data_IF_176735098876
#
_entry.id   IF_176735098876
#
_cell.length_a   1.000
_cell.length_b   1.000
_cell.length_c   1.000
_cell.angle_alpha   90.00
_cell.angle_beta   90.00
_cell.angle_gamma   90.00
#
_symmetry.space_group_name_H-M   'P 1'
#
loop_
_entity.id
_entity.type
_entity.pdbx_description
1 polymer ?
#
# COMPACT_ATOMS: atom_id res chain seq x y z
N UNK A 1 -54.33 -61.66 -22.95
CA UNK A 1 -54.82 -61.11 -21.34
C UNK A 1 -53.81 -60.39 -20.79
N UNK A 2 -53.59 -59.43 -20.36
CA UNK A 2 -54.35 -58.16 -20.88
C UNK A 2 -53.42 -57.43 -20.75
N UNK A 3 -52.88 -56.28 -21.58
CA UNK A 3 -51.96 -55.35 -21.69
C UNK A 3 -52.24 -53.77 -21.03
N UNK A 4 -51.75 -53.83 -20.03
CA UNK A 4 -52.26 -52.54 -19.04
C UNK A 4 -51.42 -51.24 -19.49
N UNK A 5 -52.47 -50.24 -20.73
CA UNK A 5 -51.73 -49.13 -20.72
C UNK A 5 -51.54 -48.11 -19.96
N UNK A 6 -50.77 -47.81 -19.92
CA UNK A 6 -50.60 -46.08 -19.15
C UNK A 6 -51.02 -44.80 -19.68
N UNK A 7 -51.50 -44.60 -19.16
CA UNK A 7 -52.83 -42.56 -20.29
C UNK A 7 -51.34 -41.65 -19.84
N UNK A 8 -51.21 -41.02 -21.08
CA UNK A 8 -50.64 -39.89 -21.08
C UNK A 8 -51.95 -39.33 -20.67
N UNK A 9 -51.76 -37.75 -19.56
CA UNK A 9 -52.41 -37.05 -19.35
C UNK A 9 -51.88 -35.68 -19.51
N UNK A 10 -52.53 -34.93 -20.56
CA UNK A 10 -52.60 -33.74 -21.00
C UNK A 10 -52.12 -32.47 -20.27
N UNK A 11 -51.12 -32.01 -20.41
CA UNK A 11 -50.44 -30.94 -20.34
C UNK A 11 -51.90 -29.23 -20.44
N UNK A 12 -51.67 -28.33 -18.97
CA UNK A 12 -52.83 -27.25 -18.74
C UNK A 12 -51.50 -26.08 -18.46
N UNK A 13 -51.09 -25.66 -19.56
CA UNK A 13 -50.28 -24.14 -19.44
C UNK A 13 -50.98 -23.48 -19.09
N UNK A 14 -50.69 -22.46 -18.10
CA UNK A 14 -51.96 -21.65 -17.40
C UNK A 14 -50.77 -20.74 -18.11
N UNK A 15 -51.82 -19.68 -18.70
CA UNK A 15 -51.37 -18.11 -19.53
C UNK A 15 -50.80 -16.96 -18.23
N UNK A 16 -49.75 -16.24 -18.72
CA UNK A 16 -50.09 -15.11 -17.33
C UNK A 16 -50.61 -13.68 -18.16
N UNK A 17 -51.07 -12.61 -16.89
CA UNK A 17 -52.03 -11.65 -17.83
C UNK A 17 -50.85 -10.57 -18.75
N UNK A 18 -51.68 -10.21 -19.63
CA UNK A 18 -51.49 -9.03 -20.81
C UNK A 18 -51.27 -8.23 -20.21
N UNK A 19 -49.86 -7.45 -20.35
CA UNK A 19 -49.63 -6.16 -19.32
C UNK A 19 -49.86 -4.93 -20.46
N UNK A 20 -50.61 -4.06 -21.01
CA UNK A 20 -51.18 -2.98 -20.81
C UNK A 20 -50.16 -2.45 -21.51
N UNK A 21 -49.15 -1.65 -22.65
CA UNK A 21 -48.77 -0.77 -23.26
C UNK A 21 -49.15 0.36 -22.85
N UNK A 22 -49.46 1.94 -22.02
CA UNK A 22 -49.49 3.14 -21.89
C UNK A 22 -48.43 3.62 -22.12
N UNK A 23 -47.71 4.18 -23.54
CA UNK A 23 -46.72 5.31 -23.44
C UNK A 23 -47.54 6.37 -23.29
N UNK A 24 -46.64 7.56 -22.32
CA UNK A 24 -47.22 8.78 -22.50
C UNK A 24 -46.40 9.80 -23.23
N UNK A 25 -46.93 10.65 -24.22
CA UNK A 25 -46.50 11.41 -25.05
C UNK A 25 -45.27 12.23 -24.77
N UNK A 26 -43.98 12.21 -25.18
CA UNK A 26 -43.04 13.42 -25.24
C UNK A 26 -43.30 14.92 -25.62
N UNK A 27 -43.86 15.31 -25.29
CA UNK A 27 -44.46 16.87 -25.40
C UNK A 27 -43.21 17.85 -25.10
N UNK A 28 -42.44 18.16 -25.86
CA UNK A 28 -41.74 19.71 -26.08
C UNK A 28 -41.26 20.37 -25.16
N UNK A 29 -40.08 20.75 -24.53
CA UNK A 29 -39.31 21.37 -24.17
C UNK A 29 -38.36 22.04 -24.76
N UNK A 30 -39.27 23.67 -25.53
CA UNK A 30 -38.10 23.94 -26.36
C UNK A 30 -36.63 24.45 -25.75
N UNK A 31 -35.84 24.37 -26.44
CA UNK A 31 -34.30 24.59 -26.62
C UNK A 31 -34.27 26.40 -26.65
N UNK A 32 -34.80 26.65 -25.91
CA UNK A 32 -34.44 28.56 -25.97
C UNK A 32 -34.54 28.75 -24.55
N UNK A 33 -34.59 28.03 -23.70
CA UNK A 33 -34.97 28.51 -22.10
C UNK A 33 -34.07 28.44 -21.33
N UNK A 34 -33.08 27.93 -21.37
CA UNK A 34 -32.04 27.50 -20.73
C UNK A 34 -30.56 28.85 -21.23
N UNK A 35 -30.90 29.86 -21.82
CA UNK A 35 -29.85 30.69 -22.39
C UNK A 35 -29.37 32.37 -21.39
N UNK A 36 -30.58 32.61 -20.18
CA UNK A 36 -30.45 33.44 -19.28
C UNK A 36 -30.79 32.87 -18.03
N UNK A 37 -29.23 32.89 -17.58
CA UNK A 37 -29.37 32.81 -16.15
C UNK A 37 -27.87 31.99 -15.88
N UNK A 38 -26.93 32.67 -15.63
CA UNK A 38 -25.69 33.22 -14.92
C UNK A 38 -24.54 33.29 -15.50
N UNK A 39 -24.98 35.03 -15.88
CA UNK A 39 -23.46 35.92 -15.68
C UNK A 39 -23.86 36.32 -14.25
N UNK A 40 -22.83 36.39 -13.45
CA UNK A 40 -22.14 36.24 -12.38
C UNK A 40 -20.61 36.23 -12.31
N UNK A 41 -19.53 36.19 -13.20
CA UNK A 41 -18.29 35.99 -13.04
C UNK A 41 -18.49 36.41 -11.27
N UNK A 42 -17.82 35.67 -10.16
CA UNK A 42 -17.28 36.47 -8.81
C UNK A 42 -16.13 35.53 -8.77
N UNK A 43 -15.02 36.39 -9.27
CA UNK A 43 -13.14 36.01 -9.19
C UNK A 43 -12.93 36.07 -7.58
N UNK A 44 -12.66 34.19 -7.44
CA UNK A 44 -12.09 34.27 -6.03
C UNK A 44 -10.81 34.35 -6.22
N UNK A 45 -10.00 34.93 -5.17
CA UNK A 45 -8.29 34.45 -5.46
C UNK A 45 -8.14 33.26 -5.04
N UNK A 46 -6.95 32.70 -5.82
CA UNK A 46 -6.42 31.32 -5.24
C UNK A 46 -5.33 31.67 -4.20
N UNK A 47 -5.63 31.02 -3.46
CA UNK A 47 -4.95 30.84 -2.05
C UNK A 47 -3.37 30.29 -2.14
N UNK A 48 -2.79 29.75 -3.14
CA UNK A 48 -1.94 29.11 -3.43
C UNK A 48 -0.95 29.79 -4.35
N UNK A 49 -0.78 31.08 -4.93
CA UNK A 49 -0.04 31.66 -5.39
C UNK A 49 1.24 32.06 -4.40
N UNK A 50 2.53 31.47 -4.45
CA UNK A 50 3.50 31.98 -4.04
C UNK A 50 4.48 33.65 -4.10
N UNK A 51 3.90 34.65 -3.12
CA UNK A 51 4.27 36.05 -3.83
C UNK A 51 6.14 35.93 -3.78
N UNK A 52 6.18 36.20 -5.24
CA UNK A 52 7.38 36.49 -4.92
C UNK A 52 8.12 37.90 -4.57
N UNK A 53 8.88 37.04 -3.30
CA UNK A 53 9.68 38.28 -2.75
C UNK A 53 10.78 38.53 -3.31
N UNK A 54 11.03 39.77 -4.05
CA UNK A 54 12.52 40.42 -4.29
C UNK A 54 13.34 40.79 -3.07
N UNK A 55 14.26 39.88 -2.83
CA UNK A 55 15.53 39.89 -1.85
C UNK A 55 17.00 39.51 -2.23
N UNK A 56 17.82 40.31 -3.08
CA UNK A 56 18.79 40.05 -3.19
C UNK A 56 20.24 40.21 -1.93
N UNK A 57 20.60 39.03 -1.17
CA UNK A 57 21.63 38.52 -0.14
C UNK A 57 22.44 37.82 -1.29
N UNK A 58 23.42 38.24 -1.78
CA UNK A 58 24.53 37.69 -1.69
C UNK A 58 25.39 37.24 -0.91
N UNK A 59 25.63 35.83 -1.04
CA UNK A 59 26.40 34.54 0.30
C UNK A 59 27.58 34.78 -0.41
N UNK A 60 28.98 35.36 0.00
CA UNK A 60 30.05 35.16 -0.07
C UNK A 60 30.57 34.46 1.16
N UNK A 61 31.05 32.88 0.80
CA UNK A 61 31.65 32.60 2.21
C UNK A 61 32.80 31.76 1.11
N UNK A 62 33.67 31.81 1.00
CA UNK A 62 34.78 31.74 1.10
C UNK A 62 35.46 30.39 1.96
N UNK A 63 36.67 29.93 0.48
CA UNK A 63 37.16 28.82 0.03
C UNK A 63 38.22 28.66 0.63
N UNK A 64 38.82 28.11 2.17
CA UNK A 64 40.20 27.92 2.43
C UNK A 64 40.60 26.74 1.96
N UNK A 65 41.25 26.76 1.67
CA UNK A 65 42.62 25.64 1.24
C UNK A 65 43.00 25.34 2.53
N UNK A 66 42.97 24.06 2.43
CA UNK A 66 43.95 23.01 3.42
C UNK A 66 45.04 23.22 2.86
N UNK A 67 46.42 24.01 3.23
CA UNK A 67 47.55 23.80 3.33
C UNK A 67 48.41 22.37 4.25
N UNK A 68 49.05 21.84 3.80
CA UNK A 68 49.73 20.93 4.28
C UNK A 68 50.90 21.72 5.39
N UNK A 69 51.38 21.36 6.95
CA UNK A 69 52.43 21.80 7.73
C UNK A 69 53.45 20.90 7.94
N UNK A 70 54.32 20.03 7.18
CA UNK A 70 55.05 19.36 7.71
C UNK A 70 55.92 19.59 8.60
N UNK A 71 56.40 20.28 10.28
CA UNK A 71 57.51 20.47 11.15
C UNK A 71 57.73 19.47 12.40
N UNK A 72 58.87 18.59 11.91
CA UNK A 72 59.83 18.38 12.22
C UNK A 72 60.06 18.37 14.13
N UNK A 73 60.60 17.13 14.18
CA UNK A 73 60.74 16.46 15.54
C UNK A 73 61.81 17.21 16.70
N UNK A 74 61.46 17.19 17.75
CA UNK A 74 62.89 17.62 19.07
C UNK A 74 63.44 16.20 19.45
N UNK A 75 64.11 16.25 20.03
CA UNK A 75 65.38 15.34 19.81
C UNK A 75 65.59 14.85 21.70
N UNK A 76 67.01 13.36 21.33
CA UNK A 76 67.52 12.80 22.09
C UNK A 76 67.75 13.26 23.71
N UNK A 77 67.14 12.41 25.11
CA UNK A 77 67.97 12.85 26.33
C UNK A 77 68.76 11.01 25.92
N UNK A 78 70.07 11.98 26.68
CA UNK A 78 71.14 10.48 27.14
C UNK A 78 71.25 10.46 28.88
N UNK A 79 71.62 9.66 28.98
CA UNK A 79 72.21 9.35 30.48
C UNK A 79 71.26 8.08 31.23
N UNK A 80 71.62 7.07 32.31
CA UNK A 80 72.75 7.02 32.49
C UNK A 80 73.19 5.13 32.70
N UNK A 81 74.31 4.96 32.80
CA UNK A 81 75.36 3.84 33.21
C UNK A 81 74.94 3.39 34.57
N UNK A 82 74.90 2.08 34.67
CA UNK A 82 75.29 1.59 35.97
C UNK A 82 75.21 0.46 36.14
N UNK A 83 76.13 -0.82 36.84
CA UNK A 83 76.03 -1.98 37.73
C UNK A 83 75.97 -2.73 37.03
N UNK A 84 77.19 -3.61 36.63
CA UNK A 84 77.18 -5.51 36.47
C UNK A 84 77.43 -5.95 37.62
N UNK A 85 76.28 -7.04 37.64
CA UNK A 85 76.10 -8.13 38.79
C UNK A 85 76.62 -9.62 38.12
N UNK A 86 77.84 -9.88 38.18
CA UNK A 86 78.15 -11.39 38.23
C UNK A 86 78.04 -12.58 38.99
N UNK A 87 76.82 -13.20 38.63
CA UNK A 87 76.79 -14.72 39.18
C UNK A 87 76.84 -15.60 38.75
N UNK A 88 77.93 -16.52 38.27
CA UNK A 88 78.62 -17.84 38.25
C UNK A 88 77.38 -19.06 37.84
N UNK A 89 77.81 -19.78 36.25
CA UNK A 89 76.64 -20.64 35.93
C UNK A 89 76.93 -21.92 36.81
N UNK A 90 75.87 -23.46 37.37
CA UNK A 90 76.44 -24.40 36.86
C UNK A 90 75.54 -25.11 35.37
N UNK A 91 76.04 -26.22 35.41
CA UNK A 91 75.76 -27.04 34.05
C UNK A 91 75.01 -27.85 33.32
N UNK A 92 74.46 -28.04 32.59
CA UNK A 92 74.19 -29.38 31.59
C UNK A 92 73.32 -30.58 32.21
N UNK A 93 71.83 -29.77 31.81
CA UNK A 93 70.83 -31.26 31.58
C UNK A 93 70.17 -31.00 30.25
N UNK A 94 69.62 -31.77 29.46
CA UNK A 94 68.93 -31.26 28.13
C UNK A 94 67.29 -31.90 28.89
N UNK A 95 66.61 -31.11 28.58
CA UNK A 95 65.93 -31.42 28.17
C UNK A 95 64.35 -30.75 27.29
N UNK A 96 64.44 -31.79 25.98
CA UNK A 96 63.44 -30.53 25.15
C UNK A 96 62.15 -30.87 25.91
N UNK A 97 60.80 -29.51 25.99
CA UNK A 97 59.90 -29.97 25.44
C UNK A 97 58.86 -28.89 25.15
N UNK A 98 58.69 -28.65 23.83
CA UNK A 98 58.25 -27.66 23.45
C UNK A 98 56.58 -27.57 23.85
N UNK A 99 56.70 -26.12 24.08
CA UNK A 99 55.33 -25.64 24.83
C UNK A 99 54.09 -24.84 23.74
N UNK A 100 53.93 -25.79 22.37
CA UNK A 100 52.82 -25.86 21.71
C UNK A 100 51.42 -25.68 22.35
N UNK A 101 50.91 -25.37 23.40
CA UNK A 101 49.62 -25.48 23.37
C UNK A 101 48.48 -24.04 23.16
N UNK A 102 49.47 -23.06 22.63
CA UNK A 102 48.61 -21.82 22.71
C UNK A 102 47.95 -21.79 21.30
N UNK A 103 48.37 -22.51 20.08
CA UNK A 103 47.09 -22.76 18.78
C UNK A 103 46.01 -23.75 18.89
N UNK A 104 45.62 -24.02 20.13
CA UNK A 104 44.15 -24.26 20.09
C UNK A 104 42.93 -23.75 20.13
N UNK A 105 43.34 -22.64 21.51
CA UNK A 105 42.42 -21.78 22.12
C UNK A 105 42.31 -20.48 21.12
N UNK A 106 42.95 -20.26 20.57
CA UNK A 106 43.32 -18.94 19.43
C UNK A 106 42.50 -19.02 18.67
N UNK A 107 42.36 -20.49 17.88
CA UNK A 107 41.59 -20.87 16.62
C UNK A 107 40.08 -20.92 17.02
N UNK A 108 39.30 -21.46 18.39
CA UNK A 108 38.34 -21.50 18.99
C UNK A 108 37.84 -20.22 18.92
N UNK A 109 38.56 -19.15 19.55
CA UNK A 109 38.54 -17.80 19.89
C UNK A 109 38.09 -17.21 18.45
N UNK A 110 38.61 -17.25 17.54
CA UNK A 110 38.43 -16.68 16.51
C UNK A 110 37.27 -16.99 15.30
N UNK A 111 36.97 -18.55 15.49
CA UNK A 111 35.70 -19.26 15.15
C UNK A 111 34.68 -18.73 15.50
N UNK A 112 34.50 -18.48 17.12
CA UNK A 112 33.11 -18.16 17.75
C UNK A 112 33.02 -16.91 17.41
N UNK A 113 34.26 -15.71 17.45
CA UNK A 113 33.81 -14.56 16.44
C UNK A 113 33.62 -14.27 15.72
N UNK A 114 33.94 -14.88 14.80
CA UNK A 114 33.34 -14.96 13.28
C UNK A 114 32.14 -16.05 13.07
N UNK A 115 31.60 -16.84 14.13
CA UNK A 115 30.38 -17.09 13.50
C UNK A 115 29.12 -15.91 14.68
N UNK A 116 29.81 -15.13 15.64
CA UNK A 116 29.17 -14.31 16.50
C UNK A 116 28.93 -12.63 15.31
N UNK A 117 29.84 -12.82 14.23
CA UNK A 117 29.41 -11.97 13.03
C UNK A 117 28.73 -12.18 12.35
N UNK A 118 28.32 -13.83 12.22
CA UNK A 118 27.87 -14.10 11.12
C UNK A 118 26.30 -13.47 11.59
N UNK A 119 26.34 -14.21 12.66
CA UNK A 119 24.38 -14.50 13.41
C UNK A 119 24.39 -12.37 13.39
N UNK A 120 25.00 -11.45 13.11
CA UNK A 120 24.36 -10.14 13.53
C UNK A 120 24.21 -9.78 12.10
N UNK A 121 25.05 -9.99 10.96
CA UNK A 121 24.34 -9.70 9.88
C UNK A 121 22.66 -10.36 9.11
N UNK A 122 22.26 -10.95 9.82
CA UNK A 122 20.70 -11.81 9.32
C UNK A 122 19.36 -11.02 10.06
N UNK A 123 20.01 -9.85 10.69
CA UNK A 123 19.03 -9.03 11.60
C UNK A 123 18.34 -7.99 10.86
N UNK A 124 18.38 -7.62 9.30
CA UNK A 124 17.74 -6.48 8.89
C UNK A 124 16.86 -6.23 7.69
N UNK A 125 16.06 -7.64 7.81
CA UNK A 125 15.19 -8.02 6.97
C UNK A 125 14.13 -7.66 7.88
N UNK A 126 13.99 -7.11 8.88
CA UNK A 126 12.30 -6.26 9.16
C UNK A 126 11.42 -5.42 8.11
N UNK A 127 10.73 -6.42 7.63
CA UNK A 127 9.79 -5.49 6.40
C UNK A 127 9.55 -4.21 6.90
N UNK A 128 10.20 -3.00 6.83
CA UNK A 128 9.36 -1.78 7.26
C UNK A 128 8.32 -1.46 5.76
N UNK A 129 7.26 -1.29 6.01
CA UNK A 129 5.96 -0.84 5.10
C UNK A 129 7.30 0.21 4.08
N UNK A 130 6.68 -0.36 3.03
CA UNK A 130 7.10 0.85 1.83
C UNK A 130 6.36 1.60 2.17
N UNK A 131 7.00 3.09 1.28
CA UNK A 131 6.33 4.35 1.84
C UNK A 131 5.43 4.52 0.76
N UNK A 132 5.17 3.39 -0.41
CA UNK A 132 4.47 3.42 -1.33
C UNK A 132 3.19 2.78 -0.30
N UNK A 133 3.10 1.74 0.09
CA UNK A 133 2.27 1.38 0.44
C UNK A 133 1.35 2.15 1.64
N UNK A 134 2.31 2.87 2.39
CA UNK A 134 1.92 3.77 3.52
C UNK A 134 0.60 4.74 3.11
N UNK A 135 1.70 5.51 1.83
CA UNK A 135 0.57 6.20 0.44
C UNK A 135 -0.88 5.46 0.10
N UNK A 136 -0.51 4.65 -0.31
CA UNK A 136 -1.96 3.51 -0.53
C UNK A 136 -2.84 3.50 0.59
N UNK A 137 -2.62 3.39 1.71
CA UNK A 137 -3.34 3.27 2.97
C UNK A 137 -4.33 4.70 2.68
N UNK A 138 -3.74 5.50 2.93
CA UNK A 138 -4.06 6.83 2.85
C UNK A 138 -5.24 7.10 1.96
N UNK A 139 -4.92 6.33 0.56
CA UNK A 139 -6.12 6.53 -0.57
C UNK A 139 -7.05 5.41 -0.20
N UNK A 140 -6.84 4.85 0.40
CA UNK A 140 -7.88 3.50 1.07
C UNK A 140 -8.53 4.40 1.83
N UNK A 141 -8.15 5.25 2.74
CA UNK A 141 -8.63 6.21 3.66
C UNK A 141 -10.41 7.37 2.52
N UNK A 142 -8.94 8.10 1.81
CA UNK A 142 -9.97 8.68 0.93
C UNK A 142 -11.04 8.12 0.39
N UNK A 143 -10.58 7.02 -0.62
CA UNK A 143 -11.73 6.03 -1.24
C UNK A 143 -13.12 5.71 -0.44
N UNK A 144 -12.94 5.35 0.75
CA UNK A 144 -13.81 5.92 1.97
C UNK A 144 -14.68 6.84 2.36
N UNK A 145 -14.40 8.24 2.36
CA UNK A 145 -14.53 9.11 2.49
C UNK A 145 -15.66 9.56 1.01
N UNK A 146 -15.15 9.34 -0.08
CA UNK A 146 -15.58 10.13 -1.06
C UNK A 146 -16.12 9.16 -1.88
N UNK A 147 -16.69 7.90 -1.84
CA UNK A 147 -17.22 6.89 -2.15
C UNK A 147 -18.89 6.57 -1.39
N UNK A 148 -20.61 7.06 -2.37
CA UNK A 148 -21.59 6.72 -1.06
C UNK A 148 -21.39 5.02 -1.37
N UNK A 149 -22.17 4.57 -0.49
CA UNK A 149 -22.79 3.44 -0.54
C UNK A 149 -24.39 3.53 -0.29
N UNK A 150 -25.18 2.39 -1.14
CA UNK A 150 -26.56 2.67 -0.37
C UNK A 150 -26.73 1.96 1.04
N UNK A 151 -27.82 2.10 1.63
CA UNK A 151 -28.42 2.05 2.93
C UNK A 151 -28.32 0.26 2.78
N UNK A 152 -28.43 -0.28 2.27
CA UNK A 152 -28.33 -1.75 2.03
C UNK A 152 -26.98 -2.68 2.16
N UNK A 153 -26.25 -1.65 2.07
CA UNK A 153 -25.00 -1.95 1.96
C UNK A 153 -24.63 -2.60 3.91
N UNK A 154 -25.19 -1.74 4.65
CA UNK A 154 -24.68 -1.56 6.04
C UNK A 154 -25.94 -2.40 6.55
N UNK A 155 -25.61 -2.96 7.61
CA UNK A 155 -26.33 -3.87 8.69
C UNK A 155 -27.63 -2.89 9.06
N UNK A 156 -26.22 -1.74 9.84
CA UNK A 156 -27.15 -1.07 10.93
C UNK A 156 -26.85 0.62 10.15
N UNK A 157 -27.38 1.39 11.19
CA UNK A 157 -26.90 3.30 10.42
C UNK A 157 -25.38 3.39 10.67
N UNK A 158 -25.60 2.91 12.46
CA UNK A 158 -23.76 2.92 12.74
C UNK A 158 -22.87 2.28 12.50
N UNK A 159 -23.15 1.10 11.64
CA UNK A 159 -22.46 0.16 11.36
C UNK A 159 -20.80 0.91 10.79
N UNK A 160 -19.65 0.61 11.13
CA UNK A 160 -18.50 0.53 10.68
C UNK A 160 -18.64 0.37 8.70
N UNK A 161 -17.47 1.32 8.32
CA UNK A 161 -16.77 1.20 6.79
C UNK A 161 -15.61 0.08 6.73
N UNK A 162 -16.23 -1.15 6.48
CA UNK A 162 -14.52 -2.09 6.77
C UNK A 162 -14.06 -2.06 5.36
N UNK A 163 -12.79 -2.01 5.54
CA UNK A 163 -11.64 -2.04 4.59
C UNK A 163 -11.02 -3.28 4.76
N UNK A 164 -11.42 -4.27 3.60
CA UNK A 164 -10.79 -5.19 3.39
C UNK A 164 -9.11 -5.32 2.86
N UNK A 165 -8.25 -5.99 3.27
CA UNK A 165 -6.86 -6.67 2.49
C UNK A 165 -7.35 -8.34 2.19
N UNK A 166 -7.56 -8.33 1.14
CA UNK A 166 -7.47 -9.75 0.50
C UNK A 166 -5.51 -10.68 0.13
N UNK A 167 -6.22 -11.46 1.36
CA UNK A 167 -4.51 -12.41 1.32
C UNK A 167 -3.44 -11.97 2.13
N UNK A 168 -2.07 -11.32 1.32
CA UNK A 168 -1.19 -10.82 1.94
C UNK A 168 -1.03 -9.81 2.56
N UNK A 169 -0.97 -8.96 3.69
CA UNK A 169 -1.14 -7.55 3.93
C UNK A 169 0.13 -7.02 4.00
N UNK A 170 0.61 -5.89 2.65
CA UNK A 170 1.56 -5.41 2.55
C UNK A 170 1.66 -4.17 2.80
N UNK A 171 0.41 -3.35 3.84
CA UNK A 171 0.29 -2.38 4.30
C UNK A 171 1.25 -2.66 5.70
N UNK A 172 1.57 -3.82 6.33
CA UNK A 172 1.39 -4.02 7.80
C UNK A 172 0.72 -2.94 8.63
N UNK A 173 1.10 -2.54 9.79
CA UNK A 173 0.30 -1.57 10.54
C UNK A 173 -0.27 -0.27 9.89
N UNK A 174 0.26 0.39 8.88
CA UNK A 174 -0.17 1.61 7.86
C UNK A 174 -1.15 1.38 7.33
N UNK A 175 -2.62 0.51 7.39
CA UNK A 175 -3.95 0.74 7.07
C UNK A 175 -4.15 1.44 8.29
N UNK A 176 -4.19 0.34 9.71
CA UNK A 176 -5.06 1.03 10.98
C UNK A 176 -4.60 2.27 11.18
N UNK A 177 -3.39 2.77 11.14
CA UNK A 177 -2.50 3.64 11.36
C UNK A 177 -3.46 5.09 11.02
N UNK A 178 -3.50 4.84 9.87
CA UNK A 178 -4.12 5.37 8.55
C UNK A 178 -5.86 5.70 9.09
N UNK A 179 -6.55 4.92 9.27
CA UNK A 179 -8.05 4.75 9.43
C UNK A 179 -7.89 5.15 11.02
N UNK A 180 -7.06 5.14 11.91
CA UNK A 180 -7.17 5.20 13.77
C UNK A 180 -8.04 6.85 13.72
N UNK A 181 -9.41 6.93 14.48
CA UNK A 181 -9.83 8.00 15.00
C UNK A 181 -10.45 8.81 13.56
N UNK A 182 -10.11 7.93 12.41
CA UNK A 182 -10.96 8.82 11.04
C UNK A 182 -12.80 8.31 10.98
N UNK A 183 -13.63 9.35 10.50
CA UNK A 183 -14.80 8.84 9.93
C UNK A 183 -14.98 9.37 8.47
N UNK A 184 -15.87 8.15 7.84
CA UNK A 184 -16.65 8.63 6.68
C UNK A 184 -18.09 8.46 6.78
N UNK A 185 -18.58 9.66 6.38
CA UNK A 185 -20.18 9.67 6.39
C UNK A 185 -20.95 8.95 7.98
N UNK A 186 -20.34 9.88 8.84
CA UNK A 186 -20.66 9.62 10.35
C UNK A 186 -20.57 8.36 10.88
N UNK A 187 -19.50 7.37 10.16
CA UNK A 187 -19.17 5.77 9.94
C UNK A 187 -17.89 5.74 10.76
N UNK A 188 -17.59 4.74 11.48
CA UNK A 188 -16.33 4.79 11.99
C UNK A 188 -15.41 4.14 10.84
N UNK A 189 -14.12 4.01 10.79
CA UNK A 189 -13.54 2.91 9.76
C UNK A 189 -12.68 1.49 10.59
N UNK A 190 -12.69 0.88 9.49
CA UNK A 190 -12.01 -0.36 10.32
C UNK A 190 -11.62 -1.14 9.66
N UNK A 191 -9.99 -1.35 9.39
CA UNK A 191 -9.82 -2.83 8.80
C UNK A 191 -9.79 -4.08 9.16
N UNK A 192 -9.46 -4.94 7.86
CA UNK A 192 -9.28 -6.52 8.40
C UNK A 192 -9.30 -7.01 7.23
N UNK A 193 -8.40 -7.71 7.85
CA UNK A 193 -7.63 -9.29 6.51
C UNK A 193 -8.84 -10.09 6.44
N UNK A 194 -9.22 -10.27 5.13
CA UNK A 194 -9.92 -11.32 4.50
C UNK A 194 -9.05 -12.85 3.79
N UNK A 195 -9.47 -13.87 3.75
CA UNK A 195 -8.97 -14.88 3.17
C UNK A 195 -9.24 -15.79 2.10
N UNK A 196 -10.98 -15.37 1.76
CA UNK A 196 -11.85 -15.96 1.23
C UNK A 196 -12.96 -14.93 0.49
N UNK A 197 -13.74 -15.32 -0.68
CA UNK A 197 -14.16 -14.67 -1.37
C UNK A 197 -15.44 -14.54 -0.51
N UNK A 198 -15.96 -15.12 0.19
CA UNK A 198 -17.09 -15.53 1.22
C UNK A 198 -16.97 -14.74 2.22
N UNK A 199 -15.67 -14.17 2.92
CA UNK A 199 -15.57 -13.50 3.67
C UNK A 199 -15.25 -11.81 3.25
N UNK A 200 -14.74 -11.52 2.08
CA UNK A 200 -14.76 -9.98 1.26
C UNK A 200 -16.41 -9.72 0.75
N UNK A 201 -17.55 -10.35 0.97
CA UNK A 201 -18.76 -9.89 0.94
C UNK A 201 -19.36 -9.06 2.40
N UNK A 202 -18.80 -9.06 3.33
CA UNK A 202 -18.77 -7.91 4.21
C UNK A 202 -17.85 -7.00 4.29
N UNK A 203 -17.82 -6.63 3.30
CA UNK A 203 -16.49 -5.61 3.27
C UNK A 203 -17.25 -4.31 2.19
N UNK A 204 -17.13 -3.10 2.44
CA UNK A 204 -17.03 -2.33 1.64
C UNK A 204 -15.65 -1.69 0.79
N UNK A 205 -14.91 -1.48 0.42
CA UNK A 205 -13.62 -1.48 0.16
C UNK A 205 -13.19 -3.10 -0.03
N UNK A 206 -12.67 -3.68 -1.11
CA UNK A 206 -11.56 -4.69 -1.00
C UNK A 206 -10.47 -4.34 -1.52
N UNK A 207 -9.38 -4.53 -1.41
CA UNK A 207 -7.92 -4.55 -2.12
C UNK A 207 -7.44 -5.92 -1.77
N UNK A 208 -7.27 -6.06 -3.46
CA UNK A 208 -6.76 -7.68 -3.88
C UNK A 208 -5.12 -6.76 -4.35
N UNK A 209 -4.47 -7.15 -3.53
CA UNK A 209 -2.83 -7.30 -3.14
C UNK A 209 -2.73 -8.36 -4.13
N UNK A 210 -1.72 -8.60 -5.17
CA UNK A 210 -1.31 -9.67 -5.63
C UNK A 210 -1.87 -10.65 -6.17
N UNK A 211 -3.29 -10.63 -5.78
CA UNK A 211 -4.27 -11.74 -6.48
C UNK A 211 -4.43 -11.92 -8.20
N UNK A 212 -3.97 -13.21 -8.19
CA UNK A 212 -3.76 -13.82 -9.59
C UNK A 212 -5.38 -13.85 -10.36
N UNK A 213 -5.05 -13.81 -12.16
CA UNK A 213 -6.49 -13.74 -12.79
C UNK A 213 -7.52 -14.70 -12.47
N UNK A 214 -7.41 -15.93 -11.42
CA UNK A 214 -8.41 -16.66 -10.74
C UNK A 214 -8.84 -16.52 -10.07
N UNK A 215 -7.71 -15.67 -9.29
CA UNK A 215 -8.87 -15.30 -7.77
C UNK A 215 -9.42 -13.88 -7.79
N UNK A 216 -9.31 -13.37 -8.80
CA UNK A 216 -10.14 -12.26 -9.40
C UNK A 216 -11.13 -12.41 -9.73
N UNK A 217 -11.57 -13.48 -10.76
CA UNK A 217 -12.71 -14.05 -11.42
C UNK A 217 -13.78 -14.69 -10.09
N UNK A 218 -13.07 -15.21 -8.90
CA UNK A 218 -13.45 -15.68 -8.08
C UNK A 218 -14.30 -14.86 -7.33
N UNK A 219 -13.75 -13.78 -6.97
CA UNK A 219 -14.02 -12.56 -6.06
C UNK A 219 -15.12 -11.84 -7.26
N UNK A 220 -15.26 -11.66 -7.92
CA UNK A 220 -15.91 -10.90 -9.23
C UNK A 220 -17.28 -11.58 -8.73
N UNK A 221 -17.26 -12.66 -9.62
CA UNK A 221 -18.26 -13.72 -8.83
C UNK A 221 -19.02 -13.58 -7.08
N UNK A 222 -18.16 -13.49 -6.55
CA UNK A 222 -18.64 -14.08 -5.14
C UNK A 222 -19.36 -11.91 -5.09
N UNK A 223 -18.72 -11.27 -5.36
CA UNK A 223 -18.92 -9.96 -4.79
C UNK A 223 -20.43 -9.47 -5.90
N UNK A 224 -20.89 -10.32 -6.34
CA UNK A 224 -21.92 -10.08 -7.98
C UNK A 224 -22.92 -9.43 -6.74
N UNK A 225 -23.74 -8.17 -7.30
CA UNK A 225 -25.08 -7.66 -6.69
C UNK A 225 -24.13 -7.14 -5.23
N UNK A 226 -23.26 -6.82 -5.30
CA UNK A 226 -22.86 -6.25 -3.63
C UNK A 226 -22.63 -4.60 -4.11
N UNK A 227 -22.58 -4.19 -2.67
CA UNK A 227 -21.86 -3.05 -3.36
C UNK A 227 -20.63 -2.77 -2.39
N UNK A 228 -19.72 -3.69 -3.04
CA UNK A 228 -18.46 -3.48 -3.19
C UNK A 228 -17.37 -2.35 -3.65
N UNK A 229 -16.31 -1.66 -3.33
CA UNK A 229 -15.45 -0.66 -3.70
C UNK A 229 -14.23 -2.05 -3.97
N UNK A 230 -14.11 -2.60 -5.36
CA UNK A 230 -12.42 -3.32 -5.48
C UNK A 230 -11.53 -2.48 -6.10
N UNK A 231 -10.25 -2.30 -4.88
CA UNK A 231 -9.23 -1.72 -5.43
C UNK A 231 -7.97 -2.77 -5.89
N UNK A 232 -7.66 -2.49 -6.87
CA UNK A 232 -6.25 -3.32 -7.22
C UNK A 232 -5.01 -2.16 -7.56
N UNK A 233 -3.72 -2.92 -7.25
CA UNK A 233 -2.21 -2.94 -7.07
C UNK A 233 -2.21 -3.26 -8.49
N UNK A 234 -2.02 -2.63 -9.78
CA UNK A 234 -1.93 -2.83 -10.86
C UNK A 234 -1.01 -3.11 -11.55
N UNK A 235 0.33 -2.80 -10.75
CA UNK A 235 1.50 -2.48 -11.36
C UNK A 235 2.04 -4.04 -11.98
N UNK A 236 2.93 -3.76 -12.83
CA UNK A 236 2.81 -5.19 -14.04
C UNK A 236 1.65 -5.76 -14.21
N UNK A 237 0.78 -5.77 -13.74
CA UNK A 237 -0.82 -6.61 -14.22
C UNK A 237 -1.41 -6.22 -15.69
N UNK A 238 -1.68 -7.30 -16.63
CA UNK A 238 -2.61 -6.78 -17.55
C UNK A 238 -3.89 -6.52 -17.33
N UNK A 239 -4.33 -5.52 -18.75
CA UNK A 239 -5.63 -4.88 -18.40
C UNK A 239 -6.97 -5.70 -18.12
N UNK A 240 -6.75 -6.84 -18.74
CA UNK A 240 -7.92 -7.67 -18.47
C UNK A 240 -8.62 -8.18 -17.21
N UNK A 241 -7.96 -8.36 -16.38
CA UNK A 241 -7.98 -7.75 -14.58
C UNK A 241 -8.49 -6.77 -13.77
N UNK A 242 -8.40 -5.46 -14.36
CA UNK A 242 -8.98 -3.98 -13.74
C UNK A 242 -10.39 -4.65 -12.91
N UNK A 243 -9.52 -3.84 -11.48
CA UNK A 243 -11.01 -3.65 -10.38
C UNK A 243 -11.55 -2.79 -10.73
N UNK A 244 -12.76 -2.04 -10.09
CA UNK A 244 -13.24 -0.81 -9.85
C UNK A 244 -12.28 0.46 -9.68
N UNK A 245 -11.15 0.32 -9.02
CA UNK A 245 -10.07 1.26 -8.69
C UNK A 245 -8.94 0.32 -8.81
N UNK A 246 -7.92 1.17 -9.75
CA UNK A 246 -6.64 0.34 -10.07
C UNK A 246 -5.64 1.52 -9.47
N UNK A 247 -4.44 1.11 -8.63
CA UNK A 247 -3.13 1.63 -7.97
C UNK A 247 -2.38 1.69 -9.63
N UNK A 248 -2.32 2.99 -10.09
CA UNK A 248 -0.83 2.90 -10.78
C UNK A 248 0.40 3.91 -10.32
N UNK A 249 1.58 3.24 -10.86
CA UNK A 249 2.67 3.62 -9.92
C UNK A 249 3.27 4.01 -11.38
N UNK A 250 3.29 5.42 -11.47
CA UNK A 250 4.28 6.01 -12.83
C UNK A 250 5.16 7.06 -12.72
N UNK A 251 6.22 7.12 -12.56
CA UNK A 251 7.66 7.93 -12.72
C UNK A 251 7.53 7.96 -10.63
N UNK A 252 7.10 7.40 -10.03
CA UNK A 252 7.29 6.91 -8.69
C UNK A 252 6.34 7.66 -7.84
N UNK A 253 4.91 7.94 -9.08
CA UNK A 253 3.72 8.46 -8.32
C UNK A 253 2.70 7.70 -8.56
N UNK A 254 1.85 7.37 -7.34
CA UNK A 254 0.52 7.13 -7.38
C UNK A 254 -0.52 7.76 -8.26
N UNK A 255 -0.80 6.90 -9.40
CA UNK A 255 -2.19 7.47 -10.01
C UNK A 255 -3.51 6.49 -9.63
N UNK A 256 -4.82 7.00 -9.81
CA UNK A 256 -5.74 6.34 -9.53
C UNK A 256 -6.38 6.19 -11.33
N UNK A 257 -6.42 4.45 -11.81
CA UNK A 257 -7.70 4.56 -12.76
C UNK A 257 -9.15 4.32 -12.12
N UNK A 258 -9.87 4.44 -12.62
CA UNK A 258 -11.05 4.02 -12.42
C UNK A 258 -11.83 3.61 -13.34
N UNK A 259 -12.81 2.76 -13.18
CA UNK A 259 -13.90 2.21 -14.07
C UNK A 259 -15.27 2.44 -13.60
N UNK A 260 -15.72 3.80 -14.24
CA UNK A 260 -17.08 4.71 -13.44
C UNK A 260 -18.67 3.06 -14.19
N UNK A 261 -18.43 2.54 -15.13
CA UNK A 261 -19.21 1.30 -15.45
C UNK A 261 -19.39 0.58 -14.53
N UNK A 262 -18.27 0.09 -13.86
CA UNK A 262 -18.18 -1.02 -12.71
C UNK A 262 -18.38 -0.50 -11.25
N UNK A 263 -18.00 0.64 -10.97
CA UNK A 263 -18.62 1.57 -9.56
C UNK A 263 -20.30 1.57 -9.97
N UNK A 264 -20.70 1.79 -11.30
CA UNK A 264 -22.23 2.22 -11.31
C UNK A 264 -22.94 0.69 -10.83
N UNK A 265 -22.44 -0.75 -11.97
CA UNK A 265 -22.80 -1.84 -12.04
C UNK A 265 -22.86 -2.23 -9.95
N UNK A 266 -21.89 -1.81 -9.33
CA UNK A 266 -21.80 -2.32 -7.93
C UNK A 266 -22.42 -1.01 -7.02
N UNK A 267 -23.45 -0.19 -7.74
CA UNK A 267 -24.16 0.57 -7.36
C UNK A 267 -23.67 1.47 -6.17
N UNK A 268 -22.08 2.45 -6.63
CA UNK A 268 -21.64 2.84 -5.73
C UNK A 268 -21.61 4.31 -6.41
N UNK A 269 -21.65 5.30 -5.99
CA UNK A 269 -21.38 6.95 -6.36
C UNK A 269 -20.26 6.96 -5.88
N UNK A 270 -19.45 7.30 -6.54
CA UNK A 270 -18.00 8.61 -6.57
C UNK A 270 -18.15 9.95 -6.74
N UNK A 271 -17.49 10.31 -5.40
CA UNK A 271 -17.62 12.10 -5.42
C UNK A 271 -16.74 12.42 -6.84
N UNK A 272 -17.32 13.01 -7.83
CA UNK A 272 -16.24 14.45 -8.83
C UNK A 272 -14.94 14.81 -8.39
N UNK A 273 -14.86 15.15 -7.21
CA UNK A 273 -13.41 15.31 -6.10
C UNK A 273 -12.63 14.38 -6.65
N UNK A 274 -12.90 13.03 -6.11
CA UNK A 274 -12.10 12.45 -6.16
C UNK A 274 -11.40 11.96 -7.93
N UNK A 275 -12.57 12.05 -8.96
CA UNK A 275 -11.87 12.09 -10.56
C UNK A 275 -11.12 13.30 -10.64
N UNK A 276 -10.64 14.37 -10.07
CA UNK A 276 -9.73 15.05 -11.15
C UNK A 276 -8.70 14.81 -10.58
N UNK A 277 -7.92 13.82 -9.73
CA UNK A 277 -6.80 13.63 -9.38
C UNK A 277 -7.05 12.02 -10.15
N UNK A 278 -7.91 11.41 -10.74
CA UNK A 278 -7.74 10.35 -11.74
C UNK A 278 -7.62 9.96 -13.09
N UNK A 279 -7.07 9.40 -13.51
CA UNK A 279 -7.55 8.74 -15.00
C UNK A 279 -8.88 7.91 -14.64
N UNK A 280 -9.50 8.32 -15.69
CA UNK A 280 -11.15 8.26 -16.07
C UNK A 280 -11.89 6.75 -17.29
N UNK A 281 -11.78 5.64 -16.65
CA UNK A 281 -12.10 5.09 -17.77
C UNK A 281 -13.54 4.29 -18.26
N UNK A 282 -14.17 4.98 -19.38
CA UNK A 282 -15.64 4.11 -19.23
C UNK A 282 -15.28 3.35 -20.71
N UNK A 283 -15.81 2.18 -20.48
CA UNK A 283 -15.89 1.49 -21.26
C UNK A 283 -17.43 0.85 -21.65
#
# INVERSE_FOLDING_TARGET
>A
MARKRSKISGARYSEPPRLRRGTPPLSSWSCKKIMKLRATSQIFPDPYLPKRGTGARTIRVANHLITSAALSSPPLKKGETGGFNFFTAPPFQREMQAGFTSHRRSAFMLAFAFALTLVTASASAQSSVSREYQLKAVFLLRLAQFTQWPNEAFDRPESPIVICVLGENPFGDALDAALRGETAHGRTLVARLVRSPDQARSCHILFLGGAGPRVAKEIAAALAGRSVLTVRDSEGLPSAYEAIVNFLTEQNRIKLRINLTSATTARLVLDPRLLRAAEVVSE
#
